data_IF_154472709941
#
_entry.id   IF_154472709941
#
_cell.length_a   1.000
_cell.length_b   1.000
_cell.length_c   1.000
_cell.angle_alpha   90.00
_cell.angle_beta   90.00
_cell.angle_gamma   90.00
#
_symmetry.space_group_name_H-M   'P 1'
#
loop_
_entity.id
_entity.type
_entity.pdbx_description
1 polymer ?
#
# COMPACT_ATOMS: atom_id res chain seq x y z
N UNK A 1 -11.53 55.27 -30.02
CA UNK A 1 -10.64 54.33 -31.15
C UNK A 1 -10.36 52.82 -30.56
N UNK A 2 -11.10 51.74 -30.71
CA UNK A 2 -11.00 50.81 -31.52
C UNK A 2 -9.83 49.54 -31.29
N UNK A 3 -10.55 48.19 -30.54
CA UNK A 3 -11.76 47.67 -31.03
C UNK A 3 -11.54 46.58 -30.73
N UNK A 4 -12.63 46.15 -29.70
CA UNK A 4 -13.16 44.84 -29.13
C UNK A 4 -13.69 43.54 -30.05
N UNK A 5 -12.92 42.36 -29.93
CA UNK A 5 -13.44 41.68 -31.18
C UNK A 5 -14.16 40.23 -30.05
N UNK A 6 -14.93 40.07 -29.63
CA UNK A 6 -15.85 39.05 -28.73
C UNK A 6 -15.83 37.93 -29.94
N UNK A 7 -16.02 36.84 -29.73
CA UNK A 7 -17.33 35.64 -29.99
C UNK A 7 -16.51 34.26 -29.69
N UNK A 8 -17.23 33.10 -29.54
CA UNK A 8 -18.19 32.68 -28.58
C UNK A 8 -18.42 31.38 -28.06
N UNK A 9 -19.26 31.38 -26.61
CA UNK A 9 -19.43 30.28 -25.89
C UNK A 9 -20.56 29.14 -27.22
N UNK A 10 -20.60 28.03 -27.34
CA UNK A 10 -21.63 27.15 -27.04
C UNK A 10 -22.15 26.42 -25.72
N UNK A 11 -23.01 26.76 -25.64
CA UNK A 11 -24.03 25.94 -24.20
C UNK A 11 -24.67 24.99 -23.81
N UNK A 12 -24.35 24.69 -22.69
CA UNK A 12 -25.05 23.42 -21.93
C UNK A 12 -26.29 22.92 -22.69
N UNK A 13 -25.72 21.28 -22.34
CA UNK A 13 -26.43 19.79 -22.51
C UNK A 13 -26.43 19.17 -21.27
N UNK A 14 -27.58 19.08 -20.91
CA UNK A 14 -28.12 18.73 -20.02
C UNK A 14 -28.16 16.92 -20.34
N UNK A 15 -27.42 16.56 -19.14
CA UNK A 15 -27.55 14.53 -19.34
C UNK A 15 -29.07 14.43 -18.48
N UNK A 16 -30.23 14.82 -19.04
CA UNK A 16 -30.89 13.64 -18.87
C UNK A 16 -30.94 12.19 -19.43
N UNK A 17 -30.61 11.30 -18.73
CA UNK A 17 -30.41 10.28 -18.89
C UNK A 17 -32.29 9.51 -18.47
N UNK A 18 -33.23 9.83 -19.56
CA UNK A 18 -34.47 8.97 -19.93
C UNK A 18 -34.40 7.78 -20.65
N UNK A 19 -35.34 6.63 -20.29
CA UNK A 19 -35.38 5.61 -20.95
C UNK A 19 -35.98 5.84 -21.59
N UNK A 20 -35.97 5.32 -23.42
CA UNK A 20 -37.09 5.36 -24.14
C UNK A 20 -37.21 3.73 -24.44
N UNK A 21 -38.62 4.11 -24.04
CA UNK A 21 -39.11 2.79 -24.66
C UNK A 21 -39.95 3.28 -26.29
N UNK A 22 -40.06 2.24 -27.36
CA UNK A 22 -40.37 2.36 -28.50
C UNK A 22 -41.24 0.79 -28.70
N UNK A 23 -42.58 1.23 -28.77
CA UNK A 23 -43.98 0.35 -28.76
C UNK A 23 -44.28 0.07 -30.26
N UNK A 24 -43.53 -1.24 -30.63
CA UNK A 24 -44.07 -1.53 -32.05
C UNK A 24 -44.97 -1.89 -31.73
N UNK A 25 -46.16 -1.76 -33.18
CA UNK A 25 -47.69 -2.48 -32.91
C UNK A 25 -47.51 -4.21 -33.14
N UNK A 26 -48.66 -4.67 -32.27
CA UNK A 26 -48.30 -6.19 -31.75
C UNK A 26 -47.78 -6.39 -30.76
N UNK A 27 -47.70 -5.94 -29.35
CA UNK A 27 -47.86 -6.60 -27.96
C UNK A 27 -46.30 -6.96 -27.44
N UNK A 28 -45.44 -7.22 -28.18
CA UNK A 28 -43.83 -7.12 -27.44
C UNK A 28 -43.12 -6.13 -27.32
N UNK A 29 -42.42 -5.92 -25.86
CA UNK A 29 -41.67 -4.41 -25.53
C UNK A 29 -40.11 -4.91 -25.74
N UNK A 30 -39.38 -5.00 -26.46
CA UNK A 30 -38.01 -5.80 -26.50
C UNK A 30 -37.06 -4.87 -26.02
N UNK A 31 -36.41 -5.17 -24.97
CA UNK A 31 -34.57 -4.04 -24.53
C UNK A 31 -33.75 -4.95 -25.71
N UNK A 32 -33.34 -3.80 -26.36
CA UNK A 32 -32.52 -3.44 -27.62
C UNK A 32 -31.04 -2.93 -26.74
N UNK A 33 -30.02 -4.30 -26.25
CA UNK A 33 -28.50 -4.20 -26.35
C UNK A 33 -27.50 -4.30 -27.49
N UNK A 34 -27.84 -3.29 -28.26
CA UNK A 34 -27.39 -3.64 -29.67
C UNK A 34 -26.03 -1.77 -30.42
N UNK A 35 -25.55 -1.29 -29.22
CA UNK A 35 -24.18 -0.71 -30.25
C UNK A 35 -23.29 -0.46 -29.16
N UNK A 36 -22.00 -1.18 -29.51
CA UNK A 36 -20.89 -1.40 -29.11
C UNK A 36 -19.79 -1.93 -30.01
N UNK A 37 -20.14 -2.44 -31.23
CA UNK A 37 -19.79 -3.31 -31.96
C UNK A 37 -19.12 -2.89 -33.26
N UNK A 38 -19.77 -1.96 -33.73
CA UNK A 38 -19.67 -0.92 -35.07
C UNK A 38 -18.78 0.42 -34.83
N UNK A 39 -18.40 0.51 -33.53
CA UNK A 39 -17.10 1.55 -33.20
C UNK A 39 -15.85 1.45 -33.38
N UNK A 40 -15.49 -0.09 -33.41
CA UNK A 40 -14.01 -0.50 -33.35
C UNK A 40 -13.85 -0.39 -34.70
N UNK A 41 -14.42 -0.94 -35.66
CA UNK A 41 -13.50 -1.04 -37.31
C UNK A 41 -13.82 0.32 -37.85
N UNK A 42 -13.53 1.44 -37.65
CA UNK A 42 -13.75 2.40 -38.64
C UNK A 42 -12.43 3.74 -37.72
N UNK A 43 -11.63 3.10 -37.28
CA UNK A 43 -10.03 3.73 -37.51
C UNK A 43 -9.01 2.81 -38.41
N UNK A 44 -9.62 2.80 -39.58
CA UNK A 44 -8.35 2.91 -40.72
C UNK A 44 -7.67 3.84 -41.13
N UNK A 45 -6.75 4.54 -40.69
CA UNK A 45 -5.68 5.38 -41.36
C UNK A 45 -4.88 4.54 -42.54
N UNK A 46 -4.45 5.89 -43.18
CA UNK A 46 -3.65 5.48 -44.07
C UNK A 46 -2.78 4.68 -44.38
N UNK A 47 -1.90 3.57 -45.56
CA UNK A 47 -1.19 3.33 -45.79
C UNK A 47 0.33 3.94 -46.33
N UNK A 48 1.22 4.50 -45.67
CA UNK A 48 1.90 4.98 -46.46
C UNK A 48 3.31 5.29 -45.89
N UNK A 49 4.33 4.85 -45.93
CA UNK A 49 6.02 4.71 -45.74
C UNK A 49 6.23 5.33 -44.42
N UNK A 50 6.78 3.94 -43.83
CA UNK A 50 7.99 4.51 -43.49
C UNK A 50 9.17 3.02 -42.97
N UNK A 51 10.54 3.13 -43.14
CA UNK A 51 11.00 2.30 -43.56
C UNK A 51 12.18 2.06 -41.93
N UNK A 52 11.12 1.09 -41.29
CA UNK A 52 11.04 0.24 -39.80
C UNK A 52 10.79 -0.76 -39.62
N UNK A 53 9.98 -1.47 -40.45
CA UNK A 53 8.71 -2.34 -40.72
C UNK A 53 9.56 -3.66 -41.21
N UNK A 54 10.81 -3.64 -41.76
CA UNK A 54 11.48 -4.63 -42.11
C UNK A 54 12.21 -5.81 -41.51
N UNK A 55 12.98 -5.17 -40.55
CA UNK A 55 14.16 -5.91 -39.47
C UNK A 55 13.18 -7.05 -38.25
N UNK A 56 12.37 -6.54 -38.42
CA UNK A 56 11.69 -7.98 -37.06
C UNK A 56 11.22 -9.05 -37.18
N UNK A 57 11.15 -9.22 -39.05
CA UNK A 57 10.81 -10.38 -39.42
C UNK A 57 11.65 -12.01 -39.65
N UNK A 58 12.99 -11.79 -39.03
CA UNK A 58 13.73 -13.16 -39.67
C UNK A 58 14.02 -13.49 -38.42
N UNK A 59 13.86 -13.58 -37.17
CA UNK A 59 14.29 -14.57 -35.91
C UNK A 59 12.93 -15.02 -35.39
N UNK A 60 13.05 -16.07 -35.48
CA UNK A 60 11.58 -17.09 -34.69
C UNK A 60 10.48 -17.71 -35.38
N UNK A 61 10.27 -18.83 -36.19
CA UNK A 61 9.80 -19.46 -36.58
C UNK A 61 9.43 -20.50 -35.48
N UNK A 62 8.19 -20.20 -34.81
CA UNK A 62 7.68 -21.78 -33.69
C UNK A 62 6.15 -21.33 -34.57
N UNK A 63 5.24 -22.44 -34.65
CA UNK A 63 4.20 -23.17 -34.77
C UNK A 63 2.71 -22.25 -34.06
N UNK A 64 2.04 -21.45 -35.02
CA UNK A 64 0.97 -21.05 -35.04
C UNK A 64 -0.32 -22.22 -33.71
N UNK A 65 -0.07 -22.25 -32.84
CA UNK A 65 -1.75 -22.80 -32.37
C UNK A 65 -2.71 -21.68 -32.00
N UNK A 66 -3.73 -21.71 -32.72
CA UNK A 66 -5.05 -20.95 -33.03
C UNK A 66 -5.91 -21.24 -31.35
N UNK A 67 -5.41 -20.38 -30.56
CA UNK A 67 -6.11 -19.93 -29.55
C UNK A 67 -7.79 -19.37 -29.57
N UNK A 68 -8.57 -20.58 -29.35
CA UNK A 68 -10.21 -19.55 -29.96
C UNK A 68 -10.48 -18.81 -28.63
N UNK A 69 -11.00 -17.68 -28.86
CA UNK A 69 -11.28 -16.34 -28.41
C UNK A 69 -12.00 -16.41 -27.48
N UNK A 70 -12.60 -17.33 -26.27
CA UNK A 70 -13.30 -17.76 -25.48
C UNK A 70 -12.57 -17.25 -23.70
N UNK A 71 -11.43 -17.61 -23.88
CA UNK A 71 -10.76 -17.80 -22.28
C UNK A 71 -10.88 -16.79 -21.01
N UNK A 72 -11.08 -15.08 -21.76
CA UNK A 72 -10.88 -14.55 -20.08
C UNK A 72 -12.24 -14.76 -19.06
N UNK A 73 -13.48 -15.12 -19.89
CA UNK A 73 -14.87 -15.30 -18.93
C UNK A 73 -14.82 -15.88 -18.42
N UNK A 74 -13.96 -17.17 -18.90
CA UNK A 74 -14.22 -18.90 -18.26
C UNK A 74 -13.16 -18.68 -17.16
N UNK A 75 -11.77 -17.61 -17.06
CA UNK A 75 -11.10 -17.40 -15.71
C UNK A 75 -11.66 -17.07 -14.99
N UNK A 76 -12.44 -15.52 -14.95
CA UNK A 76 -13.39 -15.16 -13.89
C UNK A 76 -14.37 -15.67 -12.90
N UNK A 77 -14.80 -16.89 -13.77
CA UNK A 77 -16.09 -18.03 -12.87
C UNK A 77 -14.92 -18.46 -12.34
N UNK A 78 -13.75 -19.42 -12.92
CA UNK A 78 -13.39 -20.21 -11.59
C UNK A 78 -12.83 -19.90 -10.55
N UNK A 79 -12.00 -18.06 -10.56
CA UNK A 79 -11.46 -17.67 -9.44
C UNK A 79 -12.42 -17.11 -8.64
N UNK A 80 -13.84 -16.73 -8.96
CA UNK A 80 -14.58 -16.53 -7.71
C UNK A 80 -15.12 -17.71 -6.94
N UNK A 81 -15.40 -18.79 -8.01
CA UNK A 81 -15.64 -20.11 -7.34
C UNK A 81 -14.66 -20.48 -6.03
N UNK A 82 -13.55 -20.34 -6.37
CA UNK A 82 -12.59 -20.92 -5.45
C UNK A 82 -12.11 -20.02 -4.45
N UNK A 83 -12.68 -18.60 -4.48
CA UNK A 83 -12.68 -17.84 -2.91
C UNK A 83 -14.01 -18.65 -2.21
N UNK A 84 -15.24 -18.41 -3.06
CA UNK A 84 -16.30 -19.01 -1.96
C UNK A 84 -16.38 -20.33 -1.71
N UNK A 85 -15.94 -21.32 -2.20
CA UNK A 85 -15.28 -22.34 -1.77
C UNK A 85 -14.43 -22.19 -0.60
N UNK A 86 -13.10 -21.93 -0.88
CA UNK A 86 -12.39 -21.19 0.71
C UNK A 86 -13.26 -20.94 1.77
N UNK A 87 -13.71 -19.66 1.74
CA UNK A 87 -15.03 -19.09 2.39
C UNK A 87 -15.43 -20.25 3.06
N UNK A 88 -16.57 -20.83 2.22
CA UNK A 88 -17.19 -22.18 2.73
C UNK A 88 -16.67 -23.34 3.72
N UNK A 89 -14.87 -23.50 3.25
CA UNK A 89 -14.03 -24.55 3.50
C UNK A 89 -13.97 -23.74 5.00
N UNK A 90 -13.80 -22.09 5.05
CA UNK A 90 -13.53 -21.71 6.76
C UNK A 90 -14.35 -22.27 7.69
N UNK A 91 -15.76 -22.40 7.43
CA UNK A 91 -16.88 -22.05 8.10
C UNK A 91 -17.78 -23.65 8.37
N UNK A 92 -17.52 -24.58 7.20
CA UNK A 92 -18.09 -25.83 7.26
C UNK A 92 -17.33 -27.15 6.47
N UNK A 93 -18.12 -27.99 7.12
CA UNK A 93 -17.15 -29.30 6.42
C UNK A 93 -17.18 -29.84 4.70
N UNK A 94 -16.82 -30.20 4.28
CA UNK A 94 -16.49 -30.54 3.02
C UNK A 94 -18.18 -30.95 2.89
N UNK A 95 -18.56 -32.18 3.90
CA UNK A 95 -19.63 -31.83 2.98
C UNK A 95 -21.23 -31.28 3.46
N UNK A 96 -20.84 -30.52 4.63
CA UNK A 96 -22.13 -29.51 4.57
C UNK A 96 -21.88 -28.78 2.92
N UNK A 97 -21.16 -28.48 2.86
CA UNK A 97 -20.66 -27.80 1.60
C UNK A 97 -21.22 -27.83 0.56
N UNK A 98 -20.91 -29.72 0.09
CA UNK A 98 -21.71 -30.56 -0.94
C UNK A 98 -23.20 -30.56 -0.77
N UNK A 99 -24.00 -30.63 0.39
CA UNK A 99 -25.02 -30.09 0.98
C UNK A 99 -25.61 -29.05 0.64
N UNK A 100 -25.15 -27.83 0.68
CA UNK A 100 -25.35 -26.40 1.03
C UNK A 100 -25.43 -26.30 -0.83
N UNK A 101 -24.64 -26.77 -1.34
CA UNK A 101 -24.66 -26.67 -2.84
C UNK A 101 -25.68 -27.49 -3.66
N UNK A 102 -25.86 -28.41 -3.09
CA UNK A 102 -27.42 -29.33 -3.93
C UNK A 102 -28.57 -28.51 -3.75
N UNK A 103 -28.63 -27.81 -2.51
CA UNK A 103 -30.01 -27.21 -1.92
C UNK A 103 -29.79 -26.28 -2.70
N UNK A 104 -29.07 -25.05 -2.74
CA UNK A 104 -28.59 -24.25 -3.56
C UNK A 104 -29.55 -23.93 -5.03
N UNK A 105 -28.61 -25.21 -5.81
CA UNK A 105 -29.12 -25.84 -7.05
C UNK A 105 -30.42 -25.79 -6.94
N UNK A 106 -31.27 -26.92 -5.92
CA UNK A 106 -32.39 -26.88 -6.20
C UNK A 106 -33.57 -25.94 -6.07
N UNK A 107 -33.05 -24.46 -4.75
CA UNK A 107 -33.75 -23.43 -5.04
C UNK A 107 -33.80 -23.00 -5.92
N UNK A 108 -32.55 -22.53 -6.89
CA UNK A 108 -32.19 -21.88 -8.21
C UNK A 108 -33.00 -22.56 -9.22
N UNK A 109 -33.38 -23.64 -9.53
CA UNK A 109 -33.73 -24.67 -10.62
C UNK A 109 -35.63 -24.15 -10.09
N UNK A 110 -36.43 -24.28 -8.53
CA UNK A 110 -37.38 -23.71 -8.72
C UNK A 110 -37.86 -22.33 -8.74
N UNK A 111 -36.67 -21.64 -8.73
CA UNK A 111 -37.04 -20.05 -8.64
C UNK A 111 -37.42 -20.06 -10.43
N UNK A 112 -36.48 -20.67 -11.07
CA UNK A 112 -36.41 -20.87 -12.53
C UNK A 112 -37.59 -21.04 -13.55
N UNK A 113 -38.21 -21.94 -12.80
CA UNK A 113 -39.60 -22.72 -13.27
C UNK A 113 -40.77 -21.52 -12.51
N UNK A 114 -40.16 -21.28 -11.36
CA UNK A 114 -41.71 -20.53 -11.10
C UNK A 114 -41.70 -18.53 -11.87
N UNK A 115 -40.67 -18.51 -12.11
CA UNK A 115 -40.70 -16.61 -12.33
C UNK A 115 -40.35 -17.09 -13.74
N UNK A 116 -39.93 -17.84 -15.16
CA UNK A 116 -39.60 -18.05 -16.05
C UNK A 116 -39.94 -18.78 -17.02
N UNK A 117 -41.21 -19.92 -16.17
CA UNK A 117 -41.78 -20.72 -17.18
C UNK A 117 -41.46 -22.07 -17.95
N UNK A 118 -39.62 -22.39 -17.29
CA UNK A 118 -38.84 -22.94 -17.95
C UNK A 118 -39.67 -24.44 -17.68
N UNK A 119 -39.84 -25.42 -18.80
CA UNK A 119 -40.75 -26.56 -18.35
C UNK A 119 -39.56 -27.44 -17.87
N UNK A 120 -40.27 -28.33 -16.60
CA UNK A 120 -39.30 -28.74 -15.59
C UNK A 120 -40.02 -30.28 -16.08
N UNK A 121 -38.63 -31.13 -15.85
CA UNK A 121 -38.71 -32.88 -16.17
C UNK A 121 -38.30 -33.50 -14.75
N UNK A 122 -38.70 -34.90 -15.16
CA UNK A 122 -38.52 -35.32 -13.75
C UNK A 122 -37.53 -35.15 -12.88
N UNK A 123 -36.41 -35.24 -13.87
CA UNK A 123 -34.90 -34.98 -13.20
C UNK A 123 -34.83 -33.63 -12.49
N UNK A 124 -35.38 -32.23 -12.95
CA UNK A 124 -35.46 -31.56 -11.93
C UNK A 124 -36.44 -31.43 -10.51
N UNK A 125 -37.05 -32.44 -11.05
CA UNK A 125 -38.18 -32.71 -9.46
C UNK A 125 -37.53 -33.62 -8.75
N UNK A 126 -36.82 -33.99 -8.94
CA UNK A 126 -35.83 -35.55 -8.32
C UNK A 126 -34.35 -34.34 -7.48
N UNK A 127 -34.06 -33.80 -8.58
CA UNK A 127 -32.77 -32.46 -7.74
C UNK A 127 -33.63 -31.97 -6.58
N UNK A 128 -34.57 -31.65 -6.83
CA UNK A 128 -35.26 -30.52 -5.74
C UNK A 128 -35.65 -31.71 -4.77
N UNK A 129 -36.59 -32.60 -4.83
CA UNK A 129 -36.92 -33.59 -3.68
C UNK A 129 -35.91 -34.15 -2.92
N UNK A 130 -34.79 -34.98 -3.83
CA UNK A 130 -33.72 -35.52 -2.97
C UNK A 130 -32.92 -35.21 -1.78
N UNK A 131 -32.46 -33.93 -2.01
CA UNK A 131 -31.77 -33.12 -1.04
C UNK A 131 -32.91 -32.80 0.43
N UNK A 132 -33.87 -32.04 0.02
CA UNK A 132 -34.72 -31.39 1.05
C UNK A 132 -35.69 -32.60 1.74
N UNK A 133 -36.01 -33.88 1.17
CA UNK A 133 -36.17 -34.90 2.05
C UNK A 133 -34.92 -35.67 2.85
N UNK A 134 -33.74 -35.31 2.21
CA UNK A 134 -32.50 -36.03 2.96
C UNK A 134 -31.99 -35.07 4.40
N UNK A 135 -32.81 -33.76 4.38
CA UNK A 135 -32.62 -33.00 5.12
C UNK A 135 -33.61 -33.28 6.24
N UNK A 136 -35.02 -33.82 5.90
CA UNK A 136 -35.42 -34.20 6.81
C UNK A 136 -35.85 -35.69 7.64
N UNK A 137 -35.06 -36.58 6.81
CA UNK A 137 -34.61 -38.04 7.20
C UNK A 137 -33.68 -38.37 7.88
N UNK A 138 -32.39 -37.15 8.19
CA UNK A 138 -31.43 -36.61 9.32
C UNK A 138 -31.30 -36.59 10.52
N UNK A 139 -32.22 -37.07 11.48
CA UNK A 139 -31.82 -37.12 12.72
C UNK A 139 -30.83 -36.60 13.33
N UNK A 140 -29.94 -37.68 12.73
CA UNK A 140 -28.59 -37.32 13.25
C UNK A 140 -27.83 -36.38 12.70
N UNK A 141 -28.04 -35.84 11.11
CA UNK A 141 -27.44 -34.44 10.90
C UNK A 141 -28.03 -33.39 11.72
N UNK A 142 -29.70 -32.90 12.11
CA UNK A 142 -30.14 -31.93 12.51
C UNK A 142 -28.92 -32.20 14.52
N UNK A 143 -29.55 -32.84 14.81
CA UNK A 143 -28.13 -33.58 16.07
C UNK A 143 -27.19 -32.90 16.12
N UNK A 144 -26.40 -33.43 14.80
CA UNK A 144 -25.02 -33.16 14.81
C UNK A 144 -24.60 -31.37 14.24
N UNK A 145 -25.42 -30.92 13.90
CA UNK A 145 -25.48 -29.52 13.08
C UNK A 145 -26.08 -28.72 14.72
N UNK A 146 -26.95 -29.14 15.37
CA UNK A 146 -27.12 -28.53 16.16
C UNK A 146 -26.02 -28.60 17.64
N UNK A 147 -25.57 -30.05 17.81
CA UNK A 147 -24.25 -30.28 18.39
C UNK A 147 -23.52 -29.54 18.53
N UNK A 148 -23.53 -29.28 17.17
CA UNK A 148 -21.84 -28.11 16.84
C UNK A 148 -22.06 -27.32 16.84
N UNK A 149 -23.04 -27.04 16.45
CA UNK A 149 -23.73 -25.23 17.32
C UNK A 149 -23.80 -25.21 18.62
N UNK A 150 -24.23 -26.07 19.35
CA UNK A 150 -24.50 -25.48 20.48
C UNK A 150 -23.11 -25.80 21.54
N UNK A 151 -21.66 -26.73 20.58
CA UNK A 151 -20.46 -26.77 21.31
C UNK A 151 -19.68 -25.50 20.71
N UNK A 152 -20.09 -24.89 20.07
CA UNK A 152 -19.26 -23.39 19.40
C UNK A 152 -20.13 -22.45 20.31
N UNK A 153 -21.24 -22.64 20.53
CA UNK A 153 -21.93 -21.27 21.48
C UNK A 153 -21.23 -22.05 23.58
N UNK A 154 -21.52 -22.93 23.62
CA UNK A 154 -21.67 -23.06 25.37
C UNK A 154 -19.65 -23.59 25.43
N UNK A 155 -18.75 -23.11 24.67
CA UNK A 155 -17.30 -23.13 25.05
C UNK A 155 -17.31 -21.95 25.71
N UNK A 156 -17.91 -20.80 25.66
CA UNK A 156 -17.98 -19.44 25.40
C UNK A 156 -18.67 -19.37 26.99
N UNK A 157 -17.46 -19.23 27.82
CA UNK A 157 -17.75 -18.86 29.28
C UNK A 157 -18.36 -17.56 29.46
N UNK A 158 -18.80 -17.08 30.49
CA UNK A 158 -20.36 -15.81 30.24
C UNK A 158 -18.87 -14.54 30.59
N UNK A 159 -19.03 -13.93 29.78
CA UNK A 159 -18.14 -12.89 29.28
C UNK A 159 -18.81 -12.08 30.89
N UNK A 160 -17.59 -12.04 31.25
CA UNK A 160 -17.15 -10.78 32.42
C UNK A 160 -17.30 -9.06 31.66
N UNK A 161 -19.00 -8.46 31.77
CA UNK A 161 -18.87 -7.52 31.02
C UNK A 161 -18.08 -6.01 32.00
N UNK A 162 -17.13 -6.43 32.72
CA UNK A 162 -16.41 -5.11 33.42
C UNK A 162 -15.01 -5.33 32.82
N UNK A 163 -14.74 -4.35 32.43
CA UNK A 163 -13.91 -3.64 31.27
C UNK A 163 -13.85 -4.57 29.83
N UNK A 164 -14.13 -4.01 28.98
CA UNK A 164 -13.63 -3.82 27.56
C UNK A 164 -12.65 -3.29 27.70
N UNK A 165 -11.07 -3.62 27.97
CA UNK A 165 -9.75 -3.49 27.80
C UNK A 165 -9.67 -3.30 26.81
N UNK A 166 -9.40 -1.72 26.49
CA UNK A 166 -9.32 -1.22 25.02
C UNK A 166 -7.71 -2.36 24.32
N UNK A 167 -7.32 -2.90 23.29
CA UNK A 167 -6.47 -3.75 22.94
C UNK A 167 -5.43 -2.73 22.40
N UNK A 168 -4.44 -2.19 23.36
CA UNK A 168 -3.81 -1.46 22.80
C UNK A 168 -2.92 -1.86 21.88
N UNK A 169 -2.43 -1.46 20.57
CA UNK A 169 -1.61 -2.43 19.61
C UNK A 169 -0.33 -1.91 19.94
N UNK A 170 0.81 -3.11 18.94
CA UNK A 170 1.92 -2.84 19.91
C UNK A 170 2.65 -1.39 19.45
N UNK A 171 2.28 -0.39 18.53
CA UNK A 171 2.98 0.43 18.44
C UNK A 171 2.14 1.50 19.92
N UNK A 172 0.85 1.75 19.86
CA UNK A 172 0.63 2.21 21.05
C UNK A 172 0.99 1.75 22.31
N UNK A 173 1.24 0.62 22.48
CA UNK A 173 1.31 -0.07 23.78
C UNK A 173 3.11 0.22 24.46
N UNK A 174 4.33 0.72 22.84
CA UNK A 174 5.51 1.11 22.59
C UNK A 174 5.76 2.05 22.71
N UNK A 175 4.52 3.23 22.37
CA UNK A 175 4.43 4.72 22.91
C UNK A 175 5.26 5.33 21.92
N UNK A 176 5.14 4.64 20.88
CA UNK A 176 5.77 5.43 18.89
C UNK A 176 4.98 6.32 18.42
N UNK A 177 5.22 7.08 18.44
CA UNK A 177 4.56 7.86 17.25
C UNK A 177 4.60 8.12 15.48
N UNK A 178 4.43 8.10 14.74
CA UNK A 178 4.23 8.12 13.11
C UNK A 178 3.72 9.32 12.70
N UNK A 179 5.12 9.63 12.17
CA UNK A 179 5.11 10.92 11.22
C UNK A 179 5.11 10.83 9.52
N UNK A 180 3.80 11.01 8.82
CA UNK A 180 4.10 11.02 7.60
C UNK A 180 4.29 12.43 6.78
N UNK A 181 5.53 11.94 5.96
CA UNK A 181 6.26 13.38 5.15
C UNK A 181 5.57 13.34 4.07
N UNK A 182 4.76 14.24 3.31
CA UNK A 182 4.49 14.51 2.28
C UNK A 182 6.00 15.96 0.95
N UNK A 183 6.17 15.36 0.18
CA UNK A 183 7.63 15.86 -0.66
C UNK A 183 6.62 17.12 -0.78
N UNK A 184 5.35 16.82 -1.45
CA UNK A 184 4.85 17.87 -2.33
C UNK A 184 3.07 17.62 -2.20
N UNK A 185 2.50 18.99 -2.37
CA UNK A 185 1.10 19.13 -1.76
C UNK A 185 0.14 18.05 -2.48
N UNK A 186 0.20 16.78 -1.78
CA UNK A 186 -0.41 15.45 -1.96
C UNK A 186 -1.52 15.13 -0.67
N UNK A 187 -2.11 16.04 -0.25
CA UNK A 187 -3.11 16.57 1.32
C UNK A 187 -3.96 15.82 0.83
N UNK A 188 -4.70 15.67 -0.16
CA UNK A 188 -5.67 14.97 -0.17
C UNK A 188 -5.63 13.36 0.28
N UNK A 189 -4.22 12.59 0.57
CA UNK A 189 -4.30 11.90 0.71
C UNK A 189 -4.33 11.71 2.37
N UNK A 190 -4.36 12.52 3.07
CA UNK A 190 -4.44 12.47 4.48
C UNK A 190 -5.97 11.93 5.11
N UNK A 191 -6.73 11.80 4.35
CA UNK A 191 -8.20 11.39 5.12
C UNK A 191 -8.37 10.02 5.05
N UNK A 192 -7.68 9.30 4.01
CA UNK A 192 -7.13 7.65 3.89
C UNK A 192 -5.92 6.94 4.94
N UNK A 193 -5.00 8.30 4.73
CA UNK A 193 -3.97 7.69 5.86
C UNK A 193 -4.01 7.47 7.30
N UNK A 194 -5.34 8.76 7.35
CA UNK A 194 -5.62 8.07 8.97
C UNK A 194 -6.02 6.85 10.05
N UNK A 195 -6.39 6.17 8.73
CA UNK A 195 -6.58 4.81 9.59
C UNK A 195 -5.12 4.07 10.13
N UNK A 196 -4.09 4.47 10.31
CA UNK A 196 -2.97 4.45 10.75
C UNK A 196 -3.04 4.77 12.23
N UNK A 197 -4.15 5.72 12.41
CA UNK A 197 -4.84 6.35 14.00
C UNK A 197 -5.09 4.59 14.62
N UNK A 198 -5.43 4.21 13.68
CA UNK A 198 -5.95 2.56 14.60
C UNK A 198 -4.67 1.74 15.31
N UNK A 199 -3.05 1.86 14.95
CA UNK A 199 -2.34 1.50 14.94
C UNK A 199 -1.37 2.27 16.20
N UNK A 200 -1.33 3.85 15.83
CA UNK A 200 -0.29 4.33 16.50
C UNK A 200 -0.99 5.43 17.34
N UNK A 201 -0.69 5.56 18.62
CA UNK A 201 -0.90 6.85 19.83
C UNK A 201 -0.66 8.14 18.98
N UNK A 202 -0.64 8.68 18.12
CA UNK A 202 -0.80 9.49 17.62
C UNK A 202 0.08 8.99 15.94
N UNK A 203 -0.76 10.31 15.03
CA UNK A 203 0.06 10.16 13.61
C UNK A 203 -0.10 11.27 13.42
N UNK A 204 0.99 11.71 12.64
CA UNK A 204 1.48 13.26 12.39
C UNK A 204 1.65 13.36 11.06
N UNK A 205 1.14 14.53 10.34
CA UNK A 205 1.57 14.62 9.55
C UNK A 205 2.33 15.84 8.66
N UNK A 206 2.97 16.02 7.79
CA UNK A 206 4.41 16.81 7.36
C UNK A 206 4.24 17.44 6.32
N UNK A 207 4.24 18.51 6.08
CA UNK A 207 4.80 19.08 4.15
C UNK A 207 5.37 20.46 4.00
N UNK A 208 5.81 20.53 2.61
CA UNK A 208 6.07 21.93 2.97
C UNK A 208 5.51 23.18 2.74
N UNK A 209 3.88 22.64 2.05
CA UNK A 209 2.82 23.80 2.06
C UNK A 209 2.18 23.44 3.26
N UNK A 210 1.40 25.18 3.33
CA UNK A 210 0.55 25.13 4.45
C UNK A 210 -1.03 24.20 4.58
N UNK A 211 -1.42 23.80 5.48
CA UNK A 211 -2.75 22.68 5.27
C UNK A 211 -3.25 22.47 6.96
N UNK A 212 -4.54 22.81 7.16
CA UNK A 212 -4.95 22.60 8.67
C UNK A 212 -4.71 21.02 9.16
N UNK A 213 -4.32 20.32 8.55
CA UNK A 213 -4.24 18.85 9.10
C UNK A 213 -2.67 18.80 9.02
N UNK A 214 -2.05 19.36 8.60
CA UNK A 214 -0.32 19.33 8.13
C UNK A 214 0.34 20.39 8.86
N UNK A 215 1.47 19.24 9.50
CA UNK A 215 2.49 20.41 10.33
C UNK A 215 3.50 20.87 9.24
N UNK A 216 3.31 22.49 9.12
CA UNK A 216 3.81 23.09 7.87
C UNK A 216 5.61 23.15 8.20
N UNK A 217 6.13 22.36 7.55
CA UNK A 217 7.69 22.58 7.14
C UNK A 217 8.21 22.97 6.34
N UNK A 218 8.48 24.60 5.69
CA UNK A 218 8.94 25.52 4.76
C UNK A 218 10.25 24.91 4.33
N UNK A 219 10.84 24.34 5.34
CA UNK A 219 12.30 23.98 4.97
C UNK A 219 12.75 22.63 4.20
N UNK A 220 11.30 22.07 4.53
CA UNK A 220 11.17 20.29 3.67
C UNK A 220 10.85 20.27 2.09
N UNK A 221 11.51 21.53 1.73
CA UNK A 221 10.66 21.98 -0.43
C UNK A 221 11.14 20.92 -0.94
N UNK A 222 10.73 20.32 -1.67
CA UNK A 222 10.86 19.54 -2.24
C UNK A 222 10.89 17.70 -1.81
N UNK A 223 10.91 17.72 -0.45
CA UNK A 223 11.72 16.75 0.13
C UNK A 223 13.23 16.95 0.28
N UNK A 224 13.69 17.53 0.00
CA UNK A 224 15.31 17.85 -0.16
C UNK A 224 15.67 17.90 1.38
N UNK A 225 14.96 18.59 2.08
CA UNK A 225 15.54 18.18 3.32
C UNK A 225 14.32 17.99 4.92
N UNK A 226 14.09 16.82 4.33
CA UNK A 226 12.83 16.34 5.00
C UNK A 226 13.41 16.15 6.63
N UNK A 227 14.28 15.86 6.93
CA UNK A 227 14.88 15.55 8.40
C UNK A 227 14.51 16.58 9.05
N UNK A 228 14.06 17.88 8.66
CA UNK A 228 13.99 18.90 9.34
C UNK A 228 12.40 18.88 10.15
N UNK A 229 11.63 18.37 9.15
CA UNK A 229 10.22 17.85 9.83
C UNK A 229 10.21 17.32 10.69
N UNK A 230 10.89 16.20 11.02
CA UNK A 230 11.25 15.06 12.30
C UNK A 230 11.78 15.92 13.06
N UNK A 231 12.75 16.68 13.06
CA UNK A 231 13.10 17.84 14.34
C UNK A 231 12.09 18.76 14.76
N UNK A 232 10.85 19.36 13.65
CA UNK A 232 9.89 19.56 14.09
C UNK A 232 9.13 19.21 14.56
N UNK A 233 8.85 18.04 14.65
CA UNK A 233 7.98 16.85 15.30
C UNK A 233 8.58 16.70 16.51
N UNK A 234 9.01 16.48 16.30
CA UNK A 234 9.91 15.80 18.11
C UNK A 234 10.03 17.60 18.91
N UNK A 235 10.55 18.11 18.74
CA UNK A 235 9.92 19.46 19.54
C UNK A 235 8.67 19.66 20.04
N UNK A 236 7.66 19.61 18.77
CA UNK A 236 6.06 19.79 18.87
C UNK A 236 5.64 18.79 20.14
N UNK A 237 6.49 17.66 20.15
CA UNK A 237 5.68 16.20 20.40
C UNK A 237 6.48 15.12 21.36
N UNK A 238 7.11 16.02 22.48
CA UNK A 238 8.90 15.33 22.49
C UNK A 238 8.44 14.30 23.64
N UNK A 239 7.09 13.66 24.04
CA UNK A 239 6.66 12.34 24.93
C UNK A 239 6.80 11.61 24.48
N UNK A 240 7.44 10.82 23.55
CA UNK A 240 7.41 9.41 22.58
C UNK A 240 8.73 8.71 22.66
N UNK A 241 8.88 7.08 22.57
CA UNK A 241 9.59 6.62 22.67
C UNK A 241 10.49 6.00 21.50
N UNK A 242 10.47 6.50 20.74
CA UNK A 242 10.51 6.64 19.12
C UNK A 242 10.01 7.33 18.40
N UNK A 243 9.82 7.90 17.13
CA UNK A 243 9.82 8.04 15.95
C UNK A 243 9.66 7.51 14.68
N UNK A 244 8.82 6.67 14.14
CA UNK A 244 9.16 6.04 12.82
C UNK A 244 8.21 7.39 11.60
N UNK A 245 9.34 7.72 10.95
CA UNK A 245 9.30 8.78 10.06
C UNK A 245 8.83 7.92 7.94
N UNK A 246 7.57 7.93 7.62
CA UNK A 246 7.42 7.57 6.63
C UNK A 246 7.08 8.52 5.37
N UNK A 247 7.51 8.31 4.17
CA UNK A 247 7.31 9.16 3.21
C UNK A 247 5.30 8.87 2.87
N UNK A 248 4.71 9.34 2.22
CA UNK A 248 3.31 9.82 1.99
C UNK A 248 3.14 8.17 0.98
N UNK A 249 3.81 8.18 0.03
CA UNK A 249 4.08 6.70 -0.96
C UNK A 249 4.92 5.91 -0.50
N UNK A 250 5.31 5.47 1.02
CA UNK A 250 5.83 4.26 1.35
C UNK A 250 4.59 3.61 2.38
N UNK A 251 4.69 2.64 1.88
CA UNK A 251 3.76 1.47 2.84
C UNK A 251 4.50 0.81 3.78
N UNK A 252 4.99 1.14 5.22
CA UNK A 252 5.16 -0.27 5.92
C UNK A 252 4.55 -1.04 6.47
N UNK A 253 5.07 -2.20 6.15
CA UNK A 253 4.41 -3.63 6.50
C UNK A 253 4.99 -3.79 8.05
N UNK A 254 3.90 -3.14 8.75
CA UNK A 254 3.79 -2.99 10.38
C UNK A 254 4.34 -3.98 11.14
N UNK A 255 3.42 -5.01 10.92
CA UNK A 255 3.55 -6.82 11.56
C UNK A 255 5.15 -7.06 11.58
N UNK A 256 5.43 -6.51 10.20
CA UNK A 256 7.23 -7.06 10.10
C UNK A 256 8.08 -6.13 11.04
N UNK A 257 7.84 -5.04 10.56
CA UNK A 257 8.52 -3.51 11.59
C UNK A 257 8.36 -4.16 13.00
N UNK A 258 7.33 -4.43 14.16
CA UNK A 258 7.33 -5.24 15.11
C UNK A 258 8.08 -5.70 15.96
N UNK A 259 8.73 -6.24 15.07
CA UNK A 259 9.42 -7.55 15.01
C UNK A 259 11.15 -7.23 15.17
N UNK A 260 11.18 -5.63 15.24
CA UNK A 260 12.47 -4.84 15.37
C UNK A 260 12.60 -4.25 16.39
N UNK A 261 13.87 -4.24 16.49
CA UNK A 261 14.21 -3.89 18.14
C UNK A 261 13.89 -1.77 17.88
N UNK A 262 13.58 -1.39 18.96
CA UNK A 262 12.84 -0.12 18.84
C UNK A 262 14.36 0.50 19.61
N UNK A 263 15.06 -0.38 20.03
CA UNK A 263 16.34 0.52 20.66
C UNK A 263 17.23 1.22 19.55
N UNK A 264 17.10 0.64 18.24
CA UNK A 264 17.84 0.51 17.14
C UNK A 264 17.60 1.98 16.12
N UNK A 265 18.24 2.39 15.48
CA UNK A 265 17.83 3.58 14.17
C UNK A 265 17.37 2.54 13.40
N UNK A 266 16.18 2.57 12.70
CA UNK A 266 15.67 1.92 11.22
C UNK A 266 16.03 2.68 10.20
N UNK A 267 16.87 2.43 8.98
CA UNK A 267 16.91 3.39 7.79
C UNK A 267 17.03 1.87 6.99
N UNK A 268 17.00 2.27 5.35
CA UNK A 268 17.38 1.23 4.01
C UNK A 268 18.50 1.40 4.16
N UNK A 269 18.68 0.55 3.49
CA UNK A 269 20.29 -0.30 3.28
C UNK A 269 21.13 1.05 3.14
N UNK A 270 22.37 1.16 3.74
CA UNK A 270 23.38 2.05 3.58
C UNK A 270 24.16 1.74 2.61
N UNK A 271 24.36 2.87 1.28
CA UNK A 271 25.37 2.13 0.36
C UNK A 271 26.42 3.38 0.61
N UNK A 272 27.49 2.54 1.34
CA UNK A 272 29.12 3.23 1.14
C UNK A 272 29.63 3.22 -0.24
N UNK A 273 29.84 4.71 -0.87
CA UNK A 273 30.11 5.01 -2.24
C UNK A 273 31.93 5.70 -1.82
N UNK A 274 33.15 5.05 -2.46
CA UNK A 274 34.03 5.73 -2.96
C UNK A 274 33.96 6.80 -3.63
N UNK A 275 34.36 7.71 -3.05
CA UNK A 275 34.40 9.20 -3.42
C UNK A 275 35.16 9.77 -4.97
N UNK A 276 35.34 8.90 -5.66
CA UNK A 276 36.26 9.04 -7.11
C UNK A 276 34.99 8.10 -7.97
N UNK A 277 33.70 7.28 -7.32
CA UNK A 277 32.94 6.55 -8.02
C UNK A 277 31.29 7.36 -7.63
N UNK A 278 31.31 8.81 -7.04
CA UNK A 278 30.84 9.56 -6.62
C UNK A 278 30.04 10.54 -8.05
N UNK A 279 29.60 9.91 -9.50
CA UNK A 279 29.22 10.65 -10.36
C UNK A 279 27.79 10.53 -11.19
N UNK A 280 26.74 9.61 -10.03
CA UNK A 280 25.71 9.69 -10.64
C UNK A 280 24.62 10.06 -9.54
N UNK A 281 23.39 10.24 -9.67
CA UNK A 281 22.22 10.10 -8.54
C UNK A 281 21.91 11.98 -8.31
N UNK A 282 22.10 11.66 -6.94
CA UNK A 282 22.69 13.11 -5.99
C UNK A 282 23.86 13.60 -6.03
N UNK A 283 25.11 12.87 -5.99
CA UNK A 283 26.30 12.99 -5.70
C UNK A 283 26.72 14.16 -6.27
N UNK A 284 26.41 14.82 -7.96
CA UNK A 284 27.05 15.76 -8.91
C UNK A 284 26.18 16.92 -8.79
N UNK A 285 25.08 17.38 -7.62
CA UNK A 285 23.91 18.49 -7.45
C UNK A 285 24.84 19.20 -5.98
N UNK A 286 24.58 20.46 -5.89
CA UNK A 286 24.89 21.08 -5.43
C UNK A 286 24.85 20.62 -3.75
N UNK A 287 23.67 20.16 -3.60
CA UNK A 287 23.52 19.66 -2.15
C UNK A 287 23.87 18.08 -2.10
N UNK A 288 24.44 17.79 -3.19
CA UNK A 288 25.55 16.36 -3.04
C UNK A 288 26.49 16.50 -3.13
N UNK A 289 28.13 15.64 -3.20
CA UNK A 289 28.81 15.70 -2.51
C UNK A 289 29.39 16.85 -2.18
N UNK A 290 29.25 17.56 -3.25
CA UNK A 290 29.66 19.76 -2.61
C UNK A 290 29.20 19.94 -1.08
N UNK A 291 28.07 19.62 -0.81
CA UNK A 291 27.33 20.27 0.83
C UNK A 291 28.01 19.13 1.36
N UNK A 292 27.90 17.67 1.15
CA UNK A 292 28.31 16.58 1.92
C UNK A 292 30.34 17.12 2.34
N UNK A 293 30.74 17.68 1.61
CA UNK A 293 32.52 17.90 2.16
C UNK A 293 32.21 19.01 2.79
N UNK A 294 31.37 20.43 2.43
CA UNK A 294 31.33 21.28 3.58
C UNK A 294 30.85 21.03 4.59
N UNK A 295 29.73 19.93 4.91
CA UNK A 295 28.78 19.18 5.96
C UNK A 295 30.59 18.85 7.03
N UNK A 296 30.91 17.91 6.62
CA UNK A 296 32.52 17.22 7.00
C UNK A 296 33.19 18.20 7.44
N UNK A 297 33.43 19.23 6.86
CA UNK A 297 34.24 20.63 7.01
C UNK A 297 34.04 21.00 8.28
N UNK A 298 33.03 21.73 8.01
CA UNK A 298 32.29 22.48 9.54
C UNK A 298 32.15 21.38 10.65
N UNK A 299 32.00 19.91 10.71
CA UNK A 299 32.09 19.00 11.71
C UNK A 299 33.72 18.86 12.28
N UNK A 300 34.60 18.70 11.27
CA UNK A 300 36.07 18.90 11.69
C UNK A 300 36.19 20.13 12.69
N UNK A 301 36.18 21.29 12.10
CA UNK A 301 36.42 22.46 12.45
C UNK A 301 35.71 22.58 14.16
N UNK A 302 34.64 21.88 14.18
CA UNK A 302 33.98 21.96 15.30
C UNK A 302 34.24 21.09 16.25
N UNK A 303 35.15 19.80 15.86
CA UNK A 303 35.14 18.67 16.93
C UNK A 303 37.17 19.75 17.12
N UNK A 304 37.65 20.14 16.63
CA UNK A 304 38.78 20.96 17.40
C UNK A 304 39.00 21.80 19.12
N UNK A 305 37.73 21.89 18.81
CA UNK A 305 37.44 22.69 20.64
C UNK A 305 36.26 21.49 21.33
N UNK A 306 35.61 20.41 20.45
CA UNK A 306 34.55 20.32 21.61
C UNK A 306 34.52 18.81 20.75
N UNK A 307 34.53 17.80 21.91
CA UNK A 307 34.81 16.38 22.15
C UNK A 307 33.72 15.39 21.29
N UNK A 308 32.05 16.26 21.63
CA UNK A 308 31.39 15.63 20.90
C UNK A 308 31.54 15.18 19.37
N UNK A 309 31.71 16.70 18.76
CA UNK A 309 32.17 16.64 17.33
C UNK A 309 33.49 15.37 17.18
N UNK A 310 34.24 15.59 18.27
CA UNK A 310 35.06 14.59 17.73
C UNK A 310 34.87 13.09 17.61
N UNK A 311 33.78 12.98 18.70
CA UNK A 311 32.96 11.65 18.59
C UNK A 311 32.55 10.93 17.34
N UNK A 312 31.66 11.75 16.85
CA UNK A 312 30.66 12.08 15.83
C UNK A 312 31.82 11.64 14.90
N UNK A 313 32.72 12.25 14.43
CA UNK A 313 33.83 11.90 13.50
C UNK A 313 34.33 10.50 13.33
N UNK A 314 34.96 9.83 14.93
CA UNK A 314 35.45 9.07 15.35
C UNK A 314 34.19 7.56 14.49
N UNK A 315 33.51 7.99 15.05
CA UNK A 315 31.89 6.74 14.62
C UNK A 315 31.90 6.55 13.11
N UNK A 316 31.80 8.10 12.32
CA UNK A 316 31.93 7.89 11.21
C UNK A 316 32.91 7.46 10.63
N UNK A 317 34.21 7.63 10.88
CA UNK A 317 35.53 6.59 10.09
C UNK A 317 35.52 5.61 10.46
N UNK A 318 35.20 4.90 11.92
CA UNK A 318 35.11 3.90 12.34
C UNK A 318 33.99 3.24 11.44
N UNK A 319 32.91 3.39 11.27
CA UNK A 319 32.04 2.66 10.28
C UNK A 319 31.79 2.74 8.74
N UNK A 320 32.25 4.69 8.28
CA UNK A 320 31.85 4.34 6.46
C UNK A 320 33.72 4.69 5.94
N UNK A 321 34.68 5.12 7.02
CA UNK A 321 35.62 5.48 6.38
C UNK A 321 35.92 6.66 6.05
N UNK A 322 36.47 6.56 4.65
CA UNK A 322 36.51 7.74 3.95
C UNK A 322 35.39 7.82 2.93
N UNK A 323 34.34 7.15 2.48
CA UNK A 323 33.39 6.98 1.81
C UNK A 323 31.96 7.56 2.02
N UNK A 324 32.08 7.75 1.13
CA UNK A 324 30.73 9.15 0.88
C UNK A 324 29.65 7.61 1.72
N UNK A 325 28.13 8.26 2.41
CA UNK A 325 27.09 7.61 2.61
C UNK A 325 25.55 7.94 2.39
N UNK A 326 24.99 7.06 1.45
CA UNK A 326 23.70 7.59 1.00
C UNK A 326 22.31 6.55 1.19
N UNK A 327 21.59 6.68 1.56
CA UNK A 327 19.91 5.46 1.97
C UNK A 327 19.14 6.07 1.42
N UNK A 328 17.88 5.36 0.60
CA UNK A 328 16.89 5.72 0.08
C UNK A 328 15.82 6.64 1.29
N UNK A 329 16.23 6.41 2.39
CA UNK A 329 15.37 7.44 3.45
C UNK A 329 14.03 7.20 3.46
N UNK A 330 13.11 6.79 2.42
CA UNK A 330 11.77 7.36 2.46
C UNK A 330 11.38 6.80 3.74
N UNK A 331 11.68 6.36 4.37
CA UNK A 331 11.08 5.46 5.46
C UNK A 331 12.35 5.07 6.89
N UNK A 332 11.99 5.99 8.01
CA UNK A 332 12.98 6.39 9.34
C UNK A 332 12.80 5.81 10.77
N UNK A 333 13.38 5.05 11.28
CA UNK A 333 12.82 4.99 12.49
C UNK A 333 14.31 5.62 13.69
N UNK A 334 13.72 6.71 14.49
CA UNK A 334 14.66 7.34 15.85
C UNK A 334 14.34 7.17 16.48
N UNK A 335 15.08 6.18 17.41
CA UNK A 335 15.03 6.03 19.22
C UNK A 335 15.02 7.47 19.89
N UNK A 336 14.35 7.74 21.27
CA UNK A 336 14.23 8.78 21.94
C UNK A 336 15.54 9.12 22.01
N UNK A 337 16.78 8.24 22.68
CA UNK A 337 17.85 8.15 23.36
C UNK A 337 18.82 8.77 22.14
N UNK A 338 18.56 9.13 20.49
CA UNK A 338 19.43 9.28 20.29
C UNK A 338 18.69 11.00 19.59
N UNK A 339 17.86 11.35 20.24
CA UNK A 339 17.25 12.46 19.65
C UNK A 339 18.04 13.77 19.76
N UNK A 340 18.89 14.00 20.98
CA UNK A 340 19.92 15.11 21.19
C UNK A 340 21.26 15.28 20.19
N UNK A 341 21.48 14.07 19.84
CA UNK A 341 22.09 13.88 18.76
C UNK A 341 21.50 14.49 17.42
N UNK A 342 20.32 13.93 17.28
CA UNK A 342 19.68 13.88 16.25
C UNK A 342 19.26 15.83 15.73
N UNK A 343 19.00 16.28 16.74
CA UNK A 343 18.92 17.81 16.76
C UNK A 343 20.61 18.61 16.37
N UNK A 344 21.35 17.86 17.05
CA UNK A 344 22.94 19.02 16.97
C UNK A 344 23.48 18.40 14.92
N UNK A 345 23.40 17.02 15.00
CA UNK A 345 23.66 16.95 13.18
C UNK A 345 22.54 17.67 12.25
N UNK A 346 21.27 17.61 12.48
CA UNK A 346 20.31 17.81 11.57
C UNK A 346 20.17 19.85 11.33
N UNK A 347 20.82 20.17 12.24
CA UNK A 347 21.24 21.75 12.22
C UNK A 347 22.13 21.79 11.30
N UNK A 348 23.35 21.11 11.80
CA UNK A 348 24.45 21.52 11.02
C UNK A 348 24.34 20.68 9.35
N UNK A 349 23.31 19.83 9.17
CA UNK A 349 23.21 19.27 7.91
C UNK A 349 22.22 20.15 7.13
N UNK A 350 21.28 21.05 7.66
CA UNK A 350 19.91 22.16 7.17
C UNK A 350 21.48 23.70 6.49
N UNK A 351 22.32 24.13 7.30
CA UNK A 351 23.20 25.14 7.22
C UNK A 351 24.12 24.71 6.19
N UNK A 352 24.40 23.32 6.21
CA UNK A 352 25.33 22.86 4.94
C UNK A 352 24.35 22.51 3.71
N UNK A 353 23.09 22.95 3.43
CA UNK A 353 22.37 22.24 2.39
C UNK A 353 22.36 20.86 2.24
N UNK A 354 22.46 20.14 2.81
CA UNK A 354 22.89 18.28 2.91
C UNK A 354 21.66 17.62 2.58
N UNK A 355 21.43 16.72 1.30
CA UNK A 355 20.24 16.39 0.67
C UNK A 355 20.07 15.26 1.66
N UNK A 356 18.67 14.57 1.79
CA UNK A 356 18.04 14.18 3.25
C UNK A 356 18.65 12.49 2.50
N UNK A 357 18.98 12.06 1.27
CA UNK A 357 19.11 10.58 1.27
C UNK A 357 20.91 10.09 1.96
N UNK A 358 21.40 11.48 1.73
CA UNK A 358 23.08 11.24 1.94
C UNK A 358 22.56 12.03 3.59
N UNK A 359 22.22 12.59 4.22
CA UNK A 359 21.77 13.05 5.67
C UNK A 359 21.35 12.16 6.47
N UNK A 360 20.04 11.53 6.27
CA UNK A 360 19.48 10.17 7.22
C UNK A 360 20.46 9.32 7.12
N UNK A 361 21.36 8.56 6.28
CA UNK A 361 22.80 7.75 6.20
C UNK A 361 23.33 8.15 6.77
N UNK A 362 24.30 9.39 7.01
CA UNK A 362 25.62 10.15 7.78
C UNK A 362 25.48 10.15 8.92
N UNK A 363 23.93 10.90 9.51
CA UNK A 363 23.77 11.00 10.65
C UNK A 363 23.31 9.74 11.28
N UNK A 364 22.95 8.88 10.60
CA UNK A 364 22.75 7.59 11.61
C UNK A 364 24.05 7.08 11.96
N UNK A 365 25.65 7.19 10.83
CA UNK A 365 26.57 6.50 11.40
C UNK A 365 27.54 7.67 12.55
N UNK A 366 27.49 8.60 11.96
CA UNK A 366 27.68 9.58 13.11
C UNK A 366 26.93 9.62 14.77
N UNK A 367 25.72 9.21 14.84
CA UNK A 367 25.18 9.02 16.34
C UNK A 367 25.48 7.52 16.73
N UNK A 368 26.11 6.48 15.94
CA UNK A 368 25.97 5.08 16.54
C UNK A 368 27.65 5.17 16.74
N UNK A 369 28.03 4.66 17.66
CA UNK A 369 29.45 4.71 18.46
C UNK A 369 29.42 3.40 18.83
N UNK A 370 29.10 2.66 18.08
CA UNK A 370 29.14 0.71 18.10
C UNK A 370 29.42 0.08 17.05
N UNK A 371 30.06 -0.39 16.00
CA UNK A 371 29.88 -1.15 14.67
C UNK A 371 28.12 -1.23 14.67
N UNK A 372 28.47 -0.51 13.09
CA UNK A 372 26.64 -0.76 12.59
C UNK A 372 25.69 -2.04 12.62
N UNK A 373 26.10 -3.16 13.15
CA UNK A 373 24.81 -4.42 13.16
C UNK A 373 24.45 -4.08 14.95
N UNK A 374 25.44 -3.74 15.50
CA UNK A 374 24.55 -3.44 16.63
C UNK A 374 23.44 -2.07 17.03
N UNK A 375 23.24 -1.07 16.23
CA UNK A 375 23.31 0.07 16.51
C UNK A 375 22.05 0.04 15.58
N UNK A 376 21.90 0.05 14.10
CA UNK A 376 21.10 0.00 12.69
C UNK A 376 20.52 -1.51 12.12
N UNK A 377 19.37 -0.81 12.11
CA UNK A 377 18.80 -2.35 11.01
C UNK A 377 18.53 -1.48 10.22
N UNK A 378 19.15 -2.07 9.17
CA UNK A 378 18.50 -2.03 7.93
C UNK A 378 17.45 -2.90 7.40
N UNK A 379 16.79 -2.07 6.73
CA UNK A 379 15.33 -2.06 6.11
C UNK A 379 15.31 -2.92 4.67
N UNK A 380 14.75 -3.92 4.46
CA UNK A 380 14.42 -4.28 2.96
C UNK A 380 12.99 -4.05 2.47
N UNK A 381 13.26 -3.44 1.21
CA UNK A 381 12.16 -2.88 0.42
C UNK A 381 11.84 -3.25 -1.01
N UNK A 382 11.05 -2.93 -1.63
CA UNK A 382 10.49 -2.76 -3.27
C UNK A 382 10.26 -2.03 -3.77
N UNK A 383 10.18 -1.27 -4.59
CA UNK A 383 9.17 -0.47 -5.36
C UNK A 383 8.26 -1.16 -5.98
N UNK A 384 6.57 -1.18 -5.78
CA UNK A 384 5.94 -1.25 -6.11
C UNK A 384 5.77 -0.87 -7.64
N UNK A 385 5.59 -1.58 -8.36
CA UNK A 385 5.24 -1.69 -10.18
C UNK A 385 3.44 -1.68 -10.27
N UNK A 386 3.07 -1.98 -9.60
CA UNK A 386 1.60 -1.51 -9.97
C UNK A 386 0.94 -2.72 -10.36
N UNK A 387 1.80 -4.04 -9.65
CA UNK A 387 1.23 -5.65 -10.59
C UNK A 387 0.78 -6.42 -9.02
N UNK A 388 -0.50 -6.79 -9.16
CA UNK A 388 -1.16 -7.80 -7.98
C UNK A 388 -0.69 -7.60 -6.33
N UNK A 389 -1.12 -6.41 -5.67
CA UNK A 389 -0.40 -6.65 -4.59
C UNK A 389 -0.72 -8.18 -3.78
N UNK A 390 -2.22 -8.49 -3.50
CA UNK A 390 -2.58 -9.34 -2.79
C UNK A 390 -1.76 -10.84 -2.10
N UNK A 391 -1.39 -11.57 -3.63
CA UNK A 391 -0.35 -12.77 -3.17
C UNK A 391 1.25 -12.37 -2.87
N UNK A 392 1.59 -10.80 -3.49
CA UNK A 392 2.86 -10.51 -2.79
C UNK A 392 3.55 -10.54 -1.39
N UNK A 393 1.68 -10.42 -0.62
CA UNK A 393 2.09 -9.99 0.75
C UNK A 393 2.71 -11.45 1.45
N UNK A 394 2.20 -12.48 0.42
CA UNK A 394 2.56 -14.30 0.74
C UNK A 394 3.88 -15.15 0.53
N UNK A 395 4.10 -13.79 -0.82
CA UNK A 395 5.26 -14.65 -1.05
C UNK A 395 6.72 -13.96 -0.63
N UNK A 396 6.47 -12.82 0.33
CA UNK A 396 7.91 -12.10 0.53
C UNK A 396 7.37 -11.83 1.93
N UNK A 397 7.78 -12.71 2.84
CA UNK A 397 7.33 -12.45 4.62
C UNK A 397 8.36 -11.77 5.24
N UNK A 398 9.72 -11.43 4.58
CA UNK A 398 10.52 -10.55 5.45
C UNK A 398 10.60 -8.94 5.01
N UNK A 399 10.10 -8.55 4.12
CA UNK A 399 9.89 -7.55 3.16
C UNK A 399 9.07 -6.54 4.36
N UNK A 400 9.80 -5.28 4.83
CA UNK A 400 9.29 -4.73 5.54
C UNK A 400 8.43 -3.21 5.16
N UNK A 401 8.96 -2.72 3.33
CA UNK A 401 8.13 -1.77 3.09
C UNK A 401 8.03 -1.84 1.56
N UNK A 402 6.86 -1.13 0.90
CA UNK A 402 7.13 -0.98 -0.37
C UNK A 402 6.59 0.62 -0.88
N UNK A 403 7.48 0.45 -1.56
CA UNK A 403 7.96 2.38 -2.27
C UNK A 403 7.04 2.46 -3.35
N UNK A 404 6.40 3.80 -3.60
CA UNK A 404 5.87 4.17 -4.88
C UNK A 404 4.36 4.25 -4.94
N UNK A 405 3.50 3.78 -4.06
CA UNK A 405 2.61 3.72 -4.03
C UNK A 405 1.50 4.72 -4.15
N UNK A 406 0.78 4.06 -5.26
CA UNK A 406 -0.18 5.09 -5.43
C UNK A 406 -2.39 5.17 -4.70
N UNK A 407 -1.99 6.06 -3.43
CA UNK A 407 -3.44 5.78 -2.93
C UNK A 407 -4.61 6.28 -3.48
N UNK A 408 -4.53 6.78 -4.99
CA UNK A 408 -6.12 6.65 -5.80
C UNK A 408 -6.55 5.53 -5.92
N UNK A 409 -5.58 4.39 -6.46
CA UNK A 409 -6.18 3.16 -6.70
C UNK A 409 -6.81 2.50 -5.50
N UNK A 410 -8.34 2.62 -5.99
CA UNK A 410 -9.12 1.41 -4.36
C UNK A 410 -8.53 0.36 -4.09
N UNK A 411 -7.42 -0.84 -5.39
CA UNK A 411 -6.64 -1.52 -5.16
C UNK A 411 -6.20 -1.55 -3.83
N UNK A 412 -5.12 -0.07 -3.87
CA UNK A 412 -3.62 -0.48 -3.16
C UNK A 412 -4.12 0.39 -1.75
N UNK A 413 -5.71 1.29 -1.65
CA UNK A 413 -6.13 1.37 -0.06
C UNK A 413 -6.90 0.27 0.60
N UNK A 414 -7.58 -0.70 -0.17
CA UNK A 414 -7.73 -2.10 0.62
C UNK A 414 -6.53 -2.71 0.90
N UNK A 415 -5.45 -2.70 -0.32
CA UNK A 415 -4.24 -3.27 0.29
C UNK A 415 -3.62 -2.78 1.80
N UNK A 416 -3.23 -1.66 1.71
CA UNK A 416 -3.15 -0.82 3.19
C UNK A 416 -3.72 -0.50 4.27
N UNK A 417 -5.40 -1.26 4.00
CA UNK A 417 -6.27 -1.29 4.62
C UNK A 417 -6.10 -3.06 5.73
N UNK A 418 -5.61 -3.74 4.42
CA UNK A 418 -5.70 -5.40 4.85
C UNK A 418 -4.31 -5.33 5.65
N UNK A 419 -3.08 -4.36 5.07
CA UNK A 419 -1.84 -4.49 6.13
C UNK A 419 -2.53 -3.73 7.95
N UNK A 420 -2.76 -2.93 7.53
CA UNK A 420 -3.74 -2.55 9.50
C UNK A 420 -4.28 -3.02 9.99
N UNK A 421 -5.10 -4.35 9.27
CA UNK A 421 -5.81 -5.00 10.02
C UNK A 421 -5.20 -6.43 10.61
N UNK A 422 -3.92 -6.15 9.88
CA UNK A 422 -3.10 -7.87 10.16
C UNK A 422 -2.51 -7.31 11.42
N UNK A 423 -2.19 -6.53 11.37
CA UNK A 423 -1.43 -5.35 13.02
C UNK A 423 -2.10 -4.92 13.95
N UNK A 424 -3.11 -5.33 13.72
CA UNK A 424 -4.45 -5.34 14.58
C UNK A 424 -4.66 -6.74 15.43
N UNK A 425 -3.78 -7.68 14.84
CA UNK A 425 -5.22 -9.14 15.16
C UNK A 425 -3.23 -9.90 15.70
N UNK A 426 -2.17 -9.35 15.56
CA UNK A 426 -0.97 -9.59 16.35
C UNK A 426 -0.75 -8.86 17.10
#
# INVERSE_FOLDING_TARGET
MAALISRPYPDSMNNNSGLAFVRLGDGETKLLFGRLIKTIDQWSMPRGQSKLGKDLRKVLHYPKYQYNTFSPFYYGIYDTKGLVVSAVYKYADAIIKTFSSACATGVLLFFNWYFFGLPTNLIMALVVVIPFSSLRQAPSFRSYALNHLNQSISTRKPVNINLTRKFLSYWEQNNVALVIHFNRNQYQRIDFLTIYRKLFPIVIFTGPDPHSKVLHCPEGRSGLYAYVCLSRVITLHPNYTGYLMSHFDVLPIFHNLEKKDLNRIWIPSIALTDPSKANNWHWPKPSGKKAFDRFFSTLRNSSQNNSLYSNYLDNYMRNAGKNLTSSFSDIFYLPKRFVSDWFVLTDLMLQNHLFLEIGFAATSLLMTSTIISKEIIQLDGENWNGKDPINRLYDKNNLEYYHRIRHQSKLHQYFVESIVRRSLIN
#
